data_IF_251504394292
#
_entry.id   IF_251504394292
#
_cell.length_a   1.000
_cell.length_b   1.000
_cell.length_c   1.000
_cell.angle_alpha   90.00
_cell.angle_beta   90.00
_cell.angle_gamma   90.00
#
_symmetry.space_group_name_H-M   'P 1'
#
loop_
_entity.id
_entity.type
_entity.pdbx_description
1 polymer ?
#
# COMPACT_ATOMS: atom_id res chain seq x y z
N UNK A 1 -36.50 -16.06 -42.36
CA UNK A 1 -37.42 -15.12 -41.37
C UNK A 1 -36.48 -13.87 -41.13
N UNK A 2 -37.22 -13.03 -41.42
CA UNK A 2 -36.25 -11.43 -40.23
C UNK A 2 -36.13 -11.52 -38.95
N UNK A 3 -35.66 -11.51 -38.34
CA UNK A 3 -35.36 -11.34 -36.80
C UNK A 3 -36.07 -9.92 -36.58
N UNK A 4 -37.50 -10.18 -35.25
CA UNK A 4 -37.99 -9.08 -35.31
C UNK A 4 -37.25 -7.64 -34.70
N UNK A 5 -37.52 -6.65 -34.73
CA UNK A 5 -36.98 -5.67 -33.89
C UNK A 5 -36.51 -5.66 -32.35
N UNK A 6 -37.52 -6.29 -31.94
CA UNK A 6 -37.14 -6.30 -30.06
C UNK A 6 -35.59 -7.51 -29.94
N UNK A 7 -35.27 -8.30 -30.98
CA UNK A 7 -34.48 -9.57 -30.80
C UNK A 7 -33.29 -9.02 -31.36
N UNK A 8 -33.09 -7.49 -32.70
CA UNK A 8 -32.23 -7.01 -33.07
C UNK A 8 -31.84 -5.89 -31.71
N UNK A 9 -32.24 -5.55 -30.76
CA UNK A 9 -32.63 -4.69 -29.68
C UNK A 9 -31.79 -5.22 -28.68
N UNK A 10 -32.20 -6.55 -28.39
CA UNK A 10 -31.69 -7.42 -27.10
C UNK A 10 -30.79 -7.79 -27.50
N UNK A 11 -29.79 -8.01 -28.84
CA UNK A 11 -28.34 -8.63 -29.45
C UNK A 11 -27.19 -7.25 -28.88
N UNK A 12 -27.96 -6.30 -29.89
CA UNK A 12 -26.95 -5.23 -29.15
C UNK A 12 -26.81 -5.16 -28.01
N UNK A 13 -27.73 -4.82 -27.20
CA UNK A 13 -27.32 -5.06 -25.87
C UNK A 13 -26.80 -5.72 -25.45
N UNK A 14 -27.20 -6.76 -25.71
CA UNK A 14 -25.88 -8.03 -25.25
C UNK A 14 -24.70 -7.70 -25.64
N UNK A 15 -24.17 -7.08 -26.96
CA UNK A 15 -23.05 -6.68 -27.34
C UNK A 15 -22.70 -6.22 -26.35
N UNK A 16 -23.08 -4.84 -26.24
CA UNK A 16 -22.47 -3.80 -25.96
C UNK A 16 -22.31 -4.28 -24.29
N UNK A 17 -23.31 -4.86 -23.98
CA UNK A 17 -22.98 -5.39 -22.41
C UNK A 17 -21.38 -6.06 -22.60
N UNK A 18 -21.39 -7.06 -23.17
CA UNK A 18 -19.95 -8.17 -23.42
C UNK A 18 -18.98 -7.11 -23.78
N UNK A 19 -19.07 -5.76 -24.84
CA UNK A 19 -18.23 -5.07 -24.92
C UNK A 19 -17.38 -4.57 -23.66
N UNK A 20 -18.56 -4.38 -22.99
CA UNK A 20 -18.14 -3.30 -21.55
C UNK A 20 -17.18 -4.65 -20.95
N UNK A 21 -17.69 -5.50 -20.54
CA UNK A 21 -17.22 -6.85 -20.02
C UNK A 21 -15.42 -6.65 -20.36
N UNK A 22 -15.22 -6.99 -21.53
CA UNK A 22 -14.24 -7.41 -22.68
C UNK A 22 -13.42 -6.26 -22.03
N UNK A 23 -13.76 -4.68 -22.42
CA UNK A 23 -12.99 -3.60 -22.18
C UNK A 23 -12.89 -3.18 -20.68
N UNK A 24 -13.49 -3.91 -19.48
CA UNK A 24 -12.96 -4.28 -17.78
C UNK A 24 -12.25 -5.15 -17.52
N UNK A 25 -12.04 -6.03 -18.32
CA UNK A 25 -10.85 -7.11 -18.09
C UNK A 25 -9.72 -6.40 -18.98
N UNK A 26 -9.45 -6.09 -20.06
CA UNK A 26 -8.03 -4.81 -20.26
C UNK A 26 -7.53 -4.09 -19.00
N UNK A 27 -9.04 -3.44 -18.80
CA UNK A 27 -8.53 -2.35 -17.85
C UNK A 27 -7.57 -2.80 -16.51
N UNK A 28 -8.01 -3.94 -15.96
CA UNK A 28 -7.35 -4.93 -14.60
C UNK A 28 -6.08 -5.34 -15.26
N UNK A 29 -5.98 -5.70 -16.53
CA UNK A 29 -4.68 -6.17 -17.17
C UNK A 29 -3.51 -4.80 -17.16
N UNK A 30 -4.04 -3.92 -17.71
CA UNK A 30 -3.27 -2.79 -17.24
C UNK A 30 -3.15 -2.52 -16.09
N UNK A 31 -4.38 -2.29 -14.99
CA UNK A 31 -4.05 -2.11 -13.49
C UNK A 31 -2.63 -3.03 -12.95
N UNK A 32 -2.80 -4.25 -13.09
CA UNK A 32 -2.02 -5.49 -12.81
C UNK A 32 -0.41 -5.18 -13.39
N UNK A 33 -0.40 -4.57 -14.73
CA UNK A 33 1.10 -4.20 -15.35
C UNK A 33 1.65 -3.10 -14.75
N UNK A 34 0.45 -2.20 -14.37
CA UNK A 34 1.29 -1.17 -13.65
C UNK A 34 1.65 -0.99 -12.17
N UNK A 35 0.82 -2.04 -11.43
CA UNK A 35 1.42 -2.54 -10.32
C UNK A 35 2.87 -3.44 -10.40
N UNK A 36 2.84 -4.20 -11.08
CA UNK A 36 4.36 -4.98 -11.62
C UNK A 36 4.86 -4.15 -11.76
N UNK A 37 5.18 -3.26 -12.39
CA UNK A 37 5.92 -1.96 -12.69
C UNK A 37 6.58 -1.71 -11.31
N UNK A 38 5.59 -0.95 -10.46
CA UNK A 38 5.95 -0.17 -9.45
C UNK A 38 6.34 -0.91 -8.79
N UNK A 39 6.34 -2.35 -8.55
CA UNK A 39 6.27 -3.26 -7.60
C UNK A 39 8.31 -3.61 -8.31
N UNK A 40 8.41 -3.82 -9.56
CA UNK A 40 9.88 -3.84 -9.84
C UNK A 40 10.48 -2.91 -9.35
N UNK A 41 10.23 -1.70 -9.36
CA UNK A 41 10.99 -0.49 -8.58
C UNK A 41 11.48 -0.72 -7.33
N UNK A 42 10.58 -0.92 -6.64
CA UNK A 42 10.40 -1.20 -5.01
C UNK A 42 11.31 -2.19 -4.48
N UNK A 43 11.05 -2.99 -5.45
CA UNK A 43 11.90 -4.91 -5.18
C UNK A 43 13.39 -4.22 -5.37
N UNK A 44 13.53 -3.41 -6.87
CA UNK A 44 14.98 -3.20 -6.90
C UNK A 44 15.74 -2.34 -6.35
N UNK A 45 14.98 -1.06 -5.21
CA UNK A 45 15.69 -0.28 -4.13
C UNK A 45 15.68 -1.13 -3.20
N UNK A 46 15.06 -1.97 -2.57
CA UNK A 46 15.09 -2.79 -1.70
C UNK A 46 15.95 -3.74 -1.98
N UNK A 47 16.54 -4.21 -3.15
CA UNK A 47 17.67 -5.36 -3.18
C UNK A 47 19.19 -4.79 -3.49
N UNK A 48 19.21 -3.29 -3.47
CA UNK A 48 20.39 -2.54 -3.08
C UNK A 48 20.81 -2.71 -1.75
N UNK A 49 22.61 -2.89 -1.63
CA UNK A 49 22.95 -3.08 0.01
C UNK A 49 22.09 -2.10 1.01
N UNK A 50 22.30 -2.11 2.15
CA UNK A 50 21.85 -1.43 3.70
C UNK A 50 23.13 -0.57 3.37
N UNK A 51 22.38 0.64 3.29
CA UNK A 51 23.18 2.42 3.77
C UNK A 51 22.78 2.51 5.12
N UNK A 52 24.12 3.24 5.69
CA UNK A 52 24.13 3.86 7.05
C UNK A 52 23.86 5.02 7.21
N UNK A 53 22.88 4.95 7.78
CA UNK A 53 21.98 6.55 8.29
C UNK A 53 22.74 7.66 8.64
N UNK A 54 23.24 8.72 7.61
CA UNK A 54 24.33 9.48 8.10
C UNK A 54 23.81 10.92 7.39
N UNK A 55 24.58 12.32 7.48
CA UNK A 55 24.50 13.28 7.35
C UNK A 55 24.49 13.37 5.46
N UNK A 56 25.41 12.62 5.11
CA UNK A 56 25.21 12.69 3.84
C UNK A 56 24.04 12.27 2.64
N UNK A 57 23.10 11.57 3.56
CA UNK A 57 21.91 11.51 2.80
C UNK A 57 20.84 12.29 2.75
N UNK A 58 20.28 11.93 1.24
CA UNK A 58 19.27 12.93 0.80
C UNK A 58 17.65 12.06 1.01
N UNK A 59 16.58 13.40 0.91
CA UNK A 59 15.69 12.61 0.78
C UNK A 59 15.76 11.77 -0.64
N UNK A 60 16.09 11.91 -1.78
CA UNK A 60 16.55 10.96 -2.78
C UNK A 60 17.24 9.76 -2.72
N UNK A 61 17.71 9.49 -1.94
CA UNK A 61 18.98 8.35 -2.10
C UNK A 61 18.64 7.64 -1.03
N UNK A 62 17.64 8.11 0.06
CA UNK A 62 17.49 7.40 0.96
C UNK A 62 15.45 7.09 1.03
N UNK A 63 15.30 7.42 0.19
CA UNK A 63 13.60 6.76 0.01
C UNK A 63 13.57 5.51 -0.85
N UNK A 64 12.52 4.89 -0.24
CA UNK A 64 12.57 3.48 -0.84
C UNK A 64 13.42 2.67 -0.20
N UNK A 65 14.98 3.12 0.19
CA UNK A 65 16.19 2.04 0.66
C UNK A 65 15.93 1.67 1.74
N UNK A 66 16.48 0.69 1.80
CA UNK A 66 16.91 -0.47 3.27
C UNK A 66 18.00 0.75 4.38
N UNK A 67 17.82 1.05 5.30
CA UNK A 67 18.74 2.29 6.26
C UNK A 67 19.09 1.26 7.00
N UNK A 68 20.18 1.90 8.39
CA UNK A 68 20.64 1.36 9.19
C UNK A 68 20.76 2.67 10.17
N UNK A 69 20.09 2.70 11.61
CA UNK A 69 20.83 3.87 12.09
C UNK A 69 20.72 2.98 13.08
N UNK A 70 22.14 3.68 13.91
CA UNK A 70 23.06 3.72 15.23
C UNK A 70 22.61 4.37 16.31
N UNK A 71 22.31 4.50 17.43
CA UNK A 71 22.25 5.73 18.25
C UNK A 71 21.73 5.57 19.38
N UNK A 72 21.07 6.84 20.14
CA UNK A 72 20.64 7.00 21.22
C UNK A 72 18.85 7.34 20.99
N UNK A 73 18.00 6.97 21.56
CA UNK A 73 16.47 7.74 21.25
C UNK A 73 16.31 9.03 22.07
N UNK A 74 15.99 9.79 21.57
CA UNK A 74 15.51 10.95 22.08
C UNK A 74 14.23 11.33 22.31
N UNK A 75 13.54 10.06 23.69
CA UNK A 75 12.10 10.49 23.66
C UNK A 75 11.34 11.62 24.30
N UNK A 76 12.38 12.86 24.40
CA UNK A 76 11.55 14.14 24.55
C UNK A 76 11.62 14.75 23.37
N UNK A 77 12.11 14.66 22.17
CA UNK A 77 11.76 14.95 20.91
C UNK A 77 10.55 13.92 20.72
N UNK A 78 10.59 12.92 20.37
CA UNK A 78 8.99 11.86 20.55
C UNK A 78 7.76 12.83 20.04
N UNK A 79 7.18 12.86 19.44
CA UNK A 79 6.20 13.22 18.43
C UNK A 79 4.80 11.76 17.59
N UNK A 80 4.14 12.39 17.58
CA UNK A 80 2.76 11.32 17.26
C UNK A 80 2.68 11.53 16.19
N UNK A 81 1.92 11.00 15.17
CA UNK A 81 2.14 11.05 13.70
C UNK A 81 0.60 10.20 13.82
N UNK A 82 -0.88 11.35 13.59
CA UNK A 82 -2.37 11.13 13.93
C UNK A 82 -2.87 11.77 13.16
N UNK A 83 -4.33 11.09 12.79
CA UNK A 83 -4.42 9.86 13.37
C UNK A 83 -3.93 8.79 12.21
N UNK A 84 -3.99 7.52 12.53
CA UNK A 84 -3.14 6.43 11.58
C UNK A 84 -4.34 5.42 12.42
N UNK A 85 -4.36 4.58 11.36
CA UNK A 85 -5.83 3.33 11.75
C UNK A 85 -4.60 1.80 11.48
N UNK A 86 -4.26 0.72 11.85
CA UNK A 86 -3.52 -0.07 11.85
C UNK A 86 -4.58 -1.53 11.83
N UNK A 87 -5.06 -2.25 10.56
CA UNK A 87 -6.08 -3.12 10.49
C UNK A 87 -7.39 -2.64 10.61
N UNK A 88 -7.60 -1.45 10.42
CA UNK A 88 -9.24 -0.76 10.68
C UNK A 88 -9.28 -0.50 12.59
N UNK A 89 -8.21 -0.66 13.05
CA UNK A 89 -8.40 0.01 14.47
C UNK A 89 -7.29 0.90 14.60
N UNK A 90 -8.56 2.44 15.17
CA UNK A 90 -7.72 3.52 15.17
C UNK A 90 -6.72 3.82 15.90
N UNK A 91 -5.59 4.52 15.92
CA UNK A 91 -4.68 4.43 16.65
C UNK A 91 -3.34 5.55 16.21
N UNK A 92 -2.13 5.35 16.78
CA UNK A 92 -1.16 6.82 16.36
C UNK A 92 -0.02 5.94 15.99
N UNK A 93 1.04 6.71 14.95
CA UNK A 93 2.24 6.12 14.48
C UNK A 93 3.40 6.96 16.46
N UNK A 94 4.23 6.07 16.49
CA UNK A 94 4.97 7.25 17.54
C UNK A 94 6.83 7.38 16.43
N UNK A 95 7.00 8.57 16.37
CA UNK A 95 7.82 9.33 15.39
C UNK A 95 8.77 9.92 16.67
N UNK A 96 10.04 9.05 16.39
CA UNK A 96 11.21 9.59 17.84
C UNK A 96 12.58 9.69 17.12
N UNK A 97 12.76 10.71 17.75
CA UNK A 97 14.30 10.93 16.99
C UNK A 97 15.34 10.22 17.45
N UNK A 98 16.11 9.75 16.51
CA UNK A 98 17.51 8.77 17.18
C UNK A 98 18.80 9.86 16.58
N UNK A 99 19.56 9.81 18.12
CA UNK A 99 20.88 10.89 17.82
C UNK A 99 21.85 9.75 16.98
N UNK A 100 22.53 10.27 15.84
CA UNK A 100 23.49 9.33 15.73
C UNK A 100 24.97 9.86 16.09
N UNK A 101 25.74 9.01 15.80
CA UNK A 101 27.04 9.39 16.02
C UNK A 101 28.27 11.05 15.62
N UNK A 102 27.37 11.20 14.59
CA UNK A 102 27.72 12.71 13.93
C UNK A 102 27.08 13.78 14.29
N UNK A 103 26.02 14.04 15.39
CA UNK A 103 25.74 15.08 16.12
C UNK A 103 24.21 15.36 15.70
N UNK A 104 23.92 14.59 14.45
CA UNK A 104 22.38 14.69 13.56
C UNK A 104 21.50 14.04 14.32
N UNK A 105 19.98 14.00 13.90
CA UNK A 105 19.28 12.83 14.20
C UNK A 105 18.25 12.48 12.97
N UNK A 106 17.63 11.33 13.27
CA UNK A 106 17.37 10.62 11.63
C UNK A 106 15.69 10.35 13.13
N UNK A 107 14.11 10.92 12.52
CA UNK A 107 13.44 10.64 12.59
C UNK A 107 13.15 9.01 12.60
N UNK A 108 12.43 8.26 13.38
CA UNK A 108 12.40 7.00 12.98
C UNK A 108 10.74 6.34 13.51
N UNK A 109 9.82 6.78 12.44
CA UNK A 109 8.91 5.71 13.01
C UNK A 109 8.72 4.21 13.41
N UNK A 110 8.66 4.21 15.08
CA UNK A 110 9.20 3.05 15.78
C UNK A 110 7.78 2.48 15.58
N UNK A 111 6.52 2.64 15.40
CA UNK A 111 5.18 1.68 14.61
C UNK A 111 4.06 2.63 15.65
N UNK A 112 3.15 1.73 15.16
CA UNK A 112 1.42 1.78 15.45
C UNK A 112 1.35 1.22 17.18
N UNK A 113 0.55 2.09 17.61
CA UNK A 113 -0.08 1.80 18.82
C UNK A 113 -1.65 1.97 18.72
N UNK A 114 -2.55 1.19 19.27
CA UNK A 114 -3.74 1.63 19.61
C UNK A 114 -3.99 3.24 20.24
N UNK A 115 -5.31 3.38 19.95
CA UNK A 115 -5.61 5.05 20.62
C UNK A 115 -7.35 4.63 20.31
N UNK A 116 -8.08 4.84 21.65
CA UNK A 116 -9.72 4.67 21.04
C UNK A 116 -10.09 6.24 20.08
N UNK A 117 -9.98 6.70 20.94
CA UNK A 117 -9.67 8.67 20.01
C UNK A 117 -8.75 8.74 18.57
N UNK A 118 -7.47 7.92 18.85
CA UNK A 118 -6.63 8.31 17.47
C UNK A 118 -5.99 9.71 17.78
N UNK A 119 -6.03 10.08 19.21
CA UNK A 119 -4.87 11.21 19.18
C UNK A 119 -4.09 11.28 20.54
N UNK A 120 -4.27 10.11 21.26
CA UNK A 120 -3.69 10.49 22.90
C UNK A 120 -3.50 8.83 23.36
N UNK A 121 -2.13 9.01 23.56
CA UNK A 121 -1.67 7.31 24.24
C UNK A 121 -0.60 7.82 25.48
N UNK A 122 -0.80 6.85 26.04
CA UNK A 122 0.82 7.13 27.28
C UNK A 122 2.13 6.71 26.44
N UNK A 123 2.99 7.75 25.78
CA UNK A 123 3.95 7.31 25.26
C UNK A 123 4.93 6.55 25.92
N UNK A 124 5.36 7.01 27.27
CA UNK A 124 6.23 6.39 27.92
C UNK A 124 5.93 4.96 28.72
N UNK A 125 4.60 4.50 28.19
CA UNK A 125 4.12 2.78 28.41
C UNK A 125 5.10 1.93 27.45
N UNK A 126 5.44 2.62 25.87
CA UNK A 126 5.84 2.27 24.51
C UNK A 126 7.68 2.38 24.75
N UNK A 127 8.20 2.72 25.58
CA UNK A 127 9.76 3.11 25.56
C UNK A 127 10.48 1.78 25.44
N UNK A 128 11.13 1.73 24.20
CA UNK A 128 12.50 0.85 24.38
C UNK A 128 13.95 0.99 25.29
N UNK A 129 14.63 0.07 25.18
CA UNK A 129 16.03 0.73 25.33
C UNK A 129 16.19 2.03 24.65
N UNK A 130 17.04 2.79 25.37
CA UNK A 130 17.52 3.80 24.81
C UNK A 130 18.64 3.81 23.62
N UNK A 131 19.37 3.08 23.91
CA UNK A 131 20.18 2.65 22.18
C UNK A 131 19.72 2.13 21.70
N UNK A 132 19.07 2.77 20.04
CA UNK A 132 18.64 2.53 19.07
C UNK A 132 19.84 1.63 17.79
N UNK A 133 19.45 0.52 17.77
CA UNK A 133 19.90 -0.20 16.59
C UNK A 133 18.63 -0.57 15.65
N UNK A 134 18.28 0.04 14.59
CA UNK A 134 17.52 0.25 13.66
C UNK A 134 17.33 -0.38 12.50
N UNK A 135 17.00 -1.15 11.70
CA UNK A 135 17.09 -1.35 10.15
C UNK A 135 15.17 -0.62 9.74
N UNK A 136 15.56 -0.05 8.77
CA UNK A 136 14.18 0.50 8.07
C UNK A 136 14.21 1.06 6.73
N UNK A 137 13.04 1.46 5.84
CA UNK A 137 12.92 2.05 4.88
C UNK A 137 12.79 3.43 5.10
N UNK A 138 13.63 3.77 4.10
CA UNK A 138 13.59 5.95 3.98
C UNK A 138 12.50 6.08 2.77
N UNK A 139 11.57 7.00 3.93
CA UNK A 139 10.33 8.15 3.04
C UNK A 139 10.44 9.26 3.97
N UNK A 140 9.55 9.56 2.61
CA UNK A 140 9.31 11.67 3.03
C UNK A 140 8.38 11.87 3.97
N UNK A 141 8.71 12.94 4.21
CA UNK A 141 7.25 13.36 5.85
C UNK A 141 6.08 13.24 4.53
N UNK A 142 5.20 12.76 5.63
CA UNK A 142 4.01 12.79 5.09
C UNK A 142 2.97 14.57 4.57
N UNK A 143 2.35 14.85 3.55
CA UNK A 143 2.13 15.86 3.20
C UNK A 143 1.41 16.29 4.42
N UNK A 144 0.71 17.66 4.42
CA UNK A 144 -0.05 18.61 5.52
C UNK A 144 0.53 18.22 6.97
N UNK A 145 1.60 17.42 7.27
CA UNK A 145 2.13 16.99 8.50
C UNK A 145 3.55 17.50 9.34
N UNK A 146 2.94 18.92 9.71
CA UNK A 146 4.08 19.39 10.14
C UNK A 146 4.68 18.70 11.42
N UNK A 147 3.87 18.23 12.25
CA UNK A 147 4.26 17.98 13.43
C UNK A 147 5.18 16.68 13.39
N UNK A 148 5.37 16.16 12.23
CA UNK A 148 6.50 14.88 11.55
C UNK A 148 7.14 15.18 10.72
N UNK A 149 7.28 16.28 10.63
CA UNK A 149 7.81 16.92 8.80
C UNK A 149 9.25 16.92 9.59
N UNK A 150 10.62 16.22 8.77
CA UNK A 150 11.92 17.36 9.56
C UNK A 150 12.29 18.18 9.23
N UNK A 151 11.87 19.13 8.16
CA UNK A 151 12.40 20.19 7.52
C UNK A 151 11.61 21.00 8.28
N UNK A 152 10.40 21.14 9.37
CA UNK A 152 9.70 22.04 10.10
C UNK A 152 9.61 21.80 11.37
N UNK A 153 10.69 20.70 11.32
CA UNK A 153 11.00 20.40 13.03
C UNK A 153 12.43 20.92 13.56
N UNK A 154 12.73 21.78 12.70
CA UNK A 154 14.18 22.17 12.32
C UNK A 154 14.81 23.17 13.75
N UNK A 155 13.32 23.90 14.18
CA UNK A 155 13.97 24.56 14.78
C UNK A 155 13.22 24.42 16.67
N UNK A 156 12.74 23.12 16.56
CA UNK A 156 11.88 22.65 17.72
C UNK A 156 12.98 21.83 18.34
N UNK A 157 13.62 21.17 17.87
CA UNK A 157 15.03 19.72 18.49
C UNK A 157 16.51 20.99 18.60
N UNK A 158 17.07 20.49 19.14
CA UNK A 158 18.70 20.93 19.89
C UNK A 158 19.34 20.50 18.57
N UNK A 159 18.86 19.53 17.53
CA UNK A 159 20.06 18.96 16.32
C UNK A 159 19.28 19.31 15.30
N UNK A 160 20.23 19.21 14.12
CA UNK A 160 19.88 18.75 12.76
C UNK A 160 19.62 17.50 12.89
N UNK A 161 18.53 17.59 12.04
CA UNK A 161 17.46 16.35 11.47
C UNK A 161 17.96 16.29 9.84
N UNK A 162 18.22 14.48 9.51
CA UNK A 162 18.12 14.28 8.07
C UNK A 162 16.59 14.15 7.63
N UNK A 163 16.89 14.50 6.04
CA UNK A 163 15.58 14.72 5.35
C UNK A 163 14.59 13.98 5.38
N UNK A 164 14.73 12.95 5.76
CA UNK A 164 13.85 11.71 5.72
C UNK A 164 13.00 10.87 7.00
N UNK A 165 11.80 10.50 6.97
CA UNK A 165 11.49 9.62 8.35
C UNK A 165 12.17 7.97 7.79
N UNK A 166 12.56 7.61 9.02
CA UNK A 166 12.86 6.15 8.69
C UNK A 166 11.94 5.57 9.25
N UNK A 167 11.30 4.72 8.79
CA UNK A 167 10.27 3.34 8.92
C UNK A 167 10.55 2.00 9.75
N UNK A 168 10.85 2.01 10.57
CA UNK A 168 11.19 1.01 11.27
C UNK A 168 10.80 -0.60 10.51
N UNK A 169 11.59 -1.28 9.97
CA UNK A 169 10.86 -2.86 10.48
C UNK A 169 10.80 -3.58 10.98
N UNK A 170 10.06 -4.61 11.09
CA UNK A 170 10.47 -5.85 12.23
C UNK A 170 11.26 -6.45 12.25
N UNK A 171 11.76 -6.84 13.23
CA UNK A 171 13.24 -7.52 13.61
C UNK A 171 12.91 -8.82 12.71
N UNK A 172 14.37 -9.07 12.49
CA UNK A 172 14.49 -10.12 10.98
C UNK A 172 14.26 -11.52 11.76
N UNK A 173 14.43 -11.40 13.84
CA UNK A 173 14.19 -12.88 13.99
C UNK A 173 13.12 -12.48 14.80
N UNK A 174 12.61 -13.02 14.76
CA UNK A 174 11.34 -13.32 15.98
C UNK A 174 11.22 -14.00 17.49
N UNK A 175 12.35 -13.79 17.86
CA UNK A 175 13.12 -14.70 18.95
C UNK A 175 12.84 -13.92 20.21
N UNK A 176 12.38 -12.59 20.18
CA UNK A 176 12.43 -12.06 21.08
C UNK A 176 10.98 -11.00 20.94
N UNK A 177 9.89 -11.05 21.24
CA UNK A 177 9.37 -10.56 21.52
C UNK A 177 8.64 -9.59 22.78
N UNK A 178 8.94 -8.61 23.01
CA UNK A 178 9.13 -7.36 23.85
C UNK A 178 7.53 -7.70 24.34
N UNK A 179 7.23 -7.51 25.74
CA UNK A 179 6.45 -7.58 26.84
C UNK A 179 5.63 -6.66 26.24
N UNK A 180 4.31 -6.94 26.51
CA UNK A 180 3.08 -5.87 26.41
C UNK A 180 3.34 -4.84 27.52
N UNK A 181 2.96 -3.43 27.14
CA UNK A 181 2.26 -2.87 25.65
C UNK A 181 3.36 -2.58 24.64
N UNK A 182 3.33 -3.15 23.63
CA UNK A 182 4.35 -2.37 22.68
C UNK A 182 3.67 -2.36 21.45
N UNK A 183 4.67 -1.26 20.32
CA UNK A 183 4.43 -1.15 18.82
C UNK A 183 4.24 -2.27 17.91
N UNK A 184 3.39 -2.40 17.08
CA UNK A 184 3.20 -2.76 16.04
C UNK A 184 4.15 -1.97 15.06
N UNK A 185 5.28 -2.63 14.18
CA UNK A 185 5.80 -2.06 13.33
C UNK A 185 5.13 -2.36 12.30
N UNK A 186 5.26 -1.65 11.23
CA UNK A 186 4.85 -1.76 10.11
C UNK A 186 5.01 -2.47 9.24
N UNK A 187 4.46 -3.59 8.29
CA UNK A 187 5.12 -4.73 7.65
C UNK A 187 5.83 -4.01 6.54
N UNK A 188 6.39 -4.65 5.78
CA UNK A 188 7.67 -3.60 4.36
C UNK A 188 6.01 -4.29 3.66
N UNK A 189 6.69 -3.03 2.31
CA UNK A 189 6.09 -3.56 1.21
C UNK A 189 5.52 -4.41 0.39
N UNK A 190 4.26 -4.54 0.53
CA UNK A 190 3.49 -5.71 -0.42
C UNK A 190 3.70 -5.62 -1.97
N UNK A 191 4.17 -6.91 -2.27
CA UNK A 191 5.13 -6.37 -3.65
C UNK A 191 4.04 -7.70 -4.51
N UNK A 192 3.23 -8.30 -4.21
CA UNK A 192 1.99 -8.82 -4.62
C UNK A 192 1.16 -8.41 -5.44
N UNK A 193 0.97 -9.18 -6.50
CA UNK A 193 0.24 -8.50 -8.04
C UNK A 193 -0.97 -7.80 -7.57
N UNK A 194 -2.03 -8.05 -6.14
CA UNK A 194 -3.14 -7.73 -6.28
C UNK A 194 -4.24 -9.10 -6.69
N UNK A 195 -5.30 -8.65 -6.67
CA UNK A 195 -6.23 -9.40 -7.27
C UNK A 195 -6.42 -8.89 -8.63
N UNK A 196 -5.97 -7.78 -9.49
CA UNK A 196 -6.16 -8.12 -10.15
C UNK A 196 -6.28 -8.65 -11.85
N UNK A 197 -5.52 -9.88 -11.49
CA UNK A 197 -5.51 -10.90 -12.68
C UNK A 197 -6.92 -11.81 -12.66
N UNK A 198 -7.56 -12.35 -11.43
CA UNK A 198 -8.75 -12.82 -10.94
C UNK A 198 -9.88 -11.66 -11.76
N UNK A 199 -9.68 -10.82 -11.43
CA UNK A 199 -10.78 -9.61 -12.14
C UNK A 199 -10.57 -9.81 -13.39
N UNK A 200 -9.28 -9.45 -14.08
CA UNK A 200 -9.52 -9.92 -15.37
C UNK A 200 -10.18 -11.25 -16.28
N UNK A 201 -9.86 -12.36 -15.21
CA UNK A 201 -10.34 -13.31 -16.25
C UNK A 201 -12.05 -13.54 -16.04
N UNK A 202 -12.49 -12.74 -14.44
CA UNK A 202 -13.78 -12.60 -14.57
C UNK A 202 -14.62 -11.92 -15.53
N UNK A 203 -14.12 -10.37 -15.37
CA UNK A 203 -14.36 -10.15 -17.16
C UNK A 203 -14.84 -10.86 -17.81
N UNK A 204 -13.76 -11.28 -18.88
CA UNK A 204 -13.58 -11.81 -19.72
C UNK A 204 -14.49 -13.04 -20.07
N UNK A 205 -14.77 -13.77 -18.55
CA UNK A 205 -15.41 -14.72 -18.78
C UNK A 205 -17.12 -14.44 -18.74
N UNK A 206 -17.54 -13.28 -18.25
CA UNK A 206 -19.01 -12.74 -18.41
C UNK A 206 -19.08 -12.19 -19.88
N UNK A 207 -17.97 -11.91 -20.61
CA UNK A 207 -17.99 -11.36 -21.90
C UNK A 207 -18.13 -12.42 -22.72
N UNK A 208 -17.27 -13.58 -22.41
CA UNK A 208 -17.78 -14.95 -23.08
C UNK A 208 -19.10 -15.80 -22.96
N UNK A 209 -19.50 -16.05 -21.98
CA UNK A 209 -20.85 -16.42 -21.24
C UNK A 209 -21.93 -15.41 -22.11
N UNK A 210 -22.03 -14.21 -22.06
CA UNK A 210 -22.76 -13.42 -22.78
C UNK A 210 -23.15 -13.51 -24.17
N UNK A 211 -21.76 -13.69 -24.79
CA UNK A 211 -21.75 -13.96 -26.44
C UNK A 211 -22.47 -15.19 -26.50
N UNK A 212 -21.84 -16.54 -25.79
CA UNK A 212 -22.18 -17.77 -26.04
C UNK A 212 -23.53 -17.71 -25.95
N UNK A 213 -24.56 -17.63 -25.31
CA UNK A 213 -25.24 -17.52 -24.50
C UNK A 213 -26.56 -16.51 -25.65
N UNK A 214 -25.91 -15.61 -25.58
CA UNK A 214 -26.78 -15.05 -27.06
C UNK A 214 -27.05 -15.48 -28.27
N UNK A 215 -25.72 -16.17 -28.51
CA UNK A 215 -26.07 -16.84 -30.36
C UNK A 215 -26.77 -18.28 -29.69
N UNK A 216 -26.90 -18.91 -28.60
CA UNK A 216 -27.56 -19.79 -28.60
C UNK A 216 -28.85 -19.80 -28.12
N UNK A 217 -29.34 -18.48 -27.89
CA UNK A 217 -30.68 -17.90 -28.06
C UNK A 217 -31.45 -17.70 -29.27
N UNK A 218 -30.65 -17.21 -29.96
CA UNK A 218 -30.81 -16.93 -31.35
C UNK A 218 -30.87 -17.58 -32.33
N UNK A 219 -30.08 -19.13 -32.34
CA UNK A 219 -30.06 -20.02 -32.66
C UNK A 219 -30.95 -21.12 -32.12
N UNK A 220 -31.79 -21.01 -30.89
CA UNK A 220 -33.37 -21.69 -30.65
C UNK A 220 -34.03 -20.95 -31.02
N UNK A 221 -34.13 -19.77 -31.28
CA UNK A 221 -35.65 -18.85 -31.98
C UNK A 221 -35.99 -19.43 -33.24
N UNK A 222 -34.41 -19.41 -34.02
CA UNK A 222 -34.71 -19.79 -35.30
C UNK A 222 -35.17 -21.20 -35.56
N UNK A 223 -34.60 -22.61 -35.04
CA UNK A 223 -34.89 -23.34 -35.06
C UNK A 223 -36.64 -23.80 -34.88
N UNK A 224 -37.09 -22.82 -33.66
CA UNK A 224 -38.51 -22.87 -33.23
C UNK A 224 -39.57 -21.95 -34.21
N UNK A 225 -38.87 -21.09 -35.17
CA UNK A 225 -39.59 -20.01 -35.66
C UNK A 225 -39.60 -21.30 -37.24
N UNK A 226 -39.08 -22.26 -37.59
CA UNK A 226 -38.40 -23.17 -38.73
C UNK A 226 -39.67 -23.88 -38.53
N UNK A 227 -40.21 -24.69 -37.38
CA UNK A 227 -40.94 -26.34 -36.77
C UNK A 227 -42.76 -25.22 -37.04
N UNK A 228 -43.00 -24.46 -36.15
CA UNK A 228 -44.47 -23.13 -36.62
C UNK A 228 -44.71 -22.83 -37.52
N UNK A 229 -44.05 -22.78 -39.17
CA UNK A 229 -44.60 -22.20 -40.29
C UNK A 229 -45.06 -23.52 -41.23
N UNK A 230 -45.16 -24.81 -40.59
CA UNK A 230 -46.16 -25.90 -41.23
C UNK A 230 -47.64 -26.21 -40.71
N UNK A 231 -47.81 -24.86 -40.34
CA UNK A 231 -50.16 -24.97 -40.14
C UNK A 231 -50.43 -23.86 -40.63
#
# INVERSE_FOLDING_TARGET
MRLGRRDVAGLLVALAVAALCARLGVWQLDRLRQRRERNAVTRAALGLPLLEATGALTLDSARGRRLHARGVYDYAGERLWRPRAYEGVPGVALITPVKLADGRAVLVDRGWAPSPDAYHIDQRAYREPDTADVVGIGMAAPRGRGDVDPAKLRDSLPYPLLPFILQQLPPSTALHRPPPPRLVRWPPPDLGDGPHLSYAIQWFSFAVIIVVGSVALARKQRRQGDLGGYH
#
